data_IF_322088264850
#
_entry.id   IF_322088264850
#
_cell.length_a   1.000
_cell.length_b   1.000
_cell.length_c   1.000
_cell.angle_alpha   90.00
_cell.angle_beta   90.00
_cell.angle_gamma   90.00
#
_symmetry.space_group_name_H-M   'P 1'
#
loop_
_entity.id
_entity.type
_entity.pdbx_description
1 polymer ?
#
# COMPACT_ATOMS: atom_id res chain seq x y z
N UNK A 1 3.54 -23.39 -7.35
CA UNK A 1 4.08 -22.19 -6.65
C UNK A 1 2.59 -22.04 -5.94
N UNK A 2 2.46 -22.79 -4.70
CA UNK A 2 0.58 -22.32 -4.26
C UNK A 2 0.76 -20.79 -3.23
N UNK A 3 -0.06 -19.72 -3.76
CA UNK A 3 -0.11 -18.69 -2.90
C UNK A 3 -0.74 -19.19 -1.41
N UNK A 4 0.23 -19.26 -0.75
CA UNK A 4 -0.10 -19.27 0.71
C UNK A 4 -1.35 -17.88 1.47
N UNK A 5 -2.78 -18.11 0.91
CA UNK A 5 -3.17 -17.02 1.38
C UNK A 5 -4.05 -17.98 2.51
N UNK A 6 -3.53 -18.91 3.65
CA UNK A 6 -4.40 -19.29 4.64
C UNK A 6 -5.08 -17.76 5.31
N UNK A 7 -6.46 -17.94 5.32
CA UNK A 7 -7.04 -17.07 6.08
C UNK A 7 -7.34 -17.91 7.11
N UNK A 8 -7.26 -17.03 8.72
CA UNK A 8 -7.15 -17.11 9.53
C UNK A 8 -8.30 -17.61 10.48
N UNK A 9 -8.74 -18.84 10.49
CA UNK A 9 -10.85 -19.04 10.57
C UNK A 9 -10.95 -17.80 12.35
N UNK A 10 -9.93 -17.67 13.28
CA UNK A 10 -10.09 -16.55 14.46
C UNK A 10 -10.46 -15.69 14.04
N UNK A 11 -9.19 -15.30 13.43
CA UNK A 11 -9.99 -13.49 12.87
C UNK A 11 -11.16 -13.76 11.73
N UNK A 12 -11.21 -14.63 11.01
CA UNK A 12 -12.65 -14.61 10.12
C UNK A 12 -13.94 -14.96 11.64
N UNK A 13 -13.76 -15.33 12.16
CA UNK A 13 -14.75 -15.70 13.06
C UNK A 13 -15.06 -14.07 13.92
N UNK A 14 -13.61 -13.39 14.43
CA UNK A 14 -13.50 -12.16 15.20
C UNK A 14 -14.83 -11.22 14.10
N UNK A 15 -14.14 -11.09 13.04
CA UNK A 15 -14.78 -10.01 11.86
C UNK A 15 -16.38 -10.42 11.69
N UNK A 16 -16.86 -11.78 11.48
CA UNK A 16 -18.30 -12.07 11.20
C UNK A 16 -18.89 -11.85 12.72
N UNK A 17 -18.18 -11.67 13.68
CA UNK A 17 -19.29 -11.74 15.10
C UNK A 17 -19.56 -10.16 14.78
N UNK A 18 -18.25 -8.88 14.52
CA UNK A 18 -18.63 -7.95 14.76
C UNK A 18 -19.38 -7.39 13.44
N UNK A 19 -19.54 -7.88 12.85
CA UNK A 19 -20.61 -7.40 11.57
C UNK A 19 -21.82 -7.85 11.87
N UNK A 20 -22.00 -9.12 12.96
CA UNK A 20 -23.68 -9.54 13.26
C UNK A 20 -23.66 -8.90 14.47
N UNK A 21 -22.86 -8.07 15.30
CA UNK A 21 -23.32 -7.24 16.27
C UNK A 21 -23.60 -6.19 15.94
N UNK A 22 -23.30 -5.37 14.98
CA UNK A 22 -23.73 -3.90 14.12
C UNK A 22 -24.77 -4.17 13.40
N UNK A 23 -25.14 -5.03 12.58
CA UNK A 23 -26.43 -5.75 12.18
C UNK A 23 -27.26 -6.62 12.70
N UNK A 24 -27.66 -6.67 13.68
CA UNK A 24 -28.44 -7.40 14.20
C UNK A 24 -29.54 -8.32 13.12
N UNK A 25 -29.89 -7.48 12.32
CA UNK A 25 -31.45 -8.01 11.62
C UNK A 25 -30.78 -8.47 10.33
N UNK A 26 -29.43 -8.40 10.51
CA UNK A 26 -28.85 -8.74 9.23
C UNK A 26 -29.32 -10.70 8.55
N UNK A 27 -29.93 -10.30 7.78
CA UNK A 27 -30.37 -12.41 7.05
C UNK A 27 -29.92 -12.09 6.22
N UNK A 28 -28.10 -12.02 6.34
CA UNK A 28 -27.72 -12.08 5.05
C UNK A 28 -27.12 -13.80 4.58
N UNK A 29 -27.26 -14.04 3.73
CA UNK A 29 -26.47 -15.24 3.12
C UNK A 29 -24.94 -15.31 2.69
N UNK A 30 -24.84 -16.74 2.61
CA UNK A 30 -22.98 -16.76 2.93
C UNK A 30 -22.52 -15.47 1.75
N UNK A 31 -23.17 -15.86 0.50
CA UNK A 31 -22.48 -14.83 -0.27
C UNK A 31 -22.60 -13.00 -0.09
N UNK A 32 -23.62 -12.99 0.25
CA UNK A 32 -23.70 -11.59 0.95
C UNK A 32 -23.04 -11.39 2.41
N UNK A 33 -22.23 -12.04 3.06
CA UNK A 33 -21.57 -11.52 3.86
C UNK A 33 -20.49 -11.48 3.19
N UNK A 34 -20.03 -12.73 2.36
CA UNK A 34 -18.51 -12.67 1.49
C UNK A 34 -18.54 -11.97 0.23
N UNK A 35 -19.46 -11.25 -0.13
CA UNK A 35 -19.42 -10.09 -1.25
C UNK A 35 -19.71 -8.34 -0.65
N UNK A 36 -20.41 -8.56 -0.17
CA UNK A 36 -20.39 -7.21 0.46
C UNK A 36 -19.92 -6.68 1.30
N UNK A 37 -19.77 -7.56 2.48
CA UNK A 37 -18.95 -6.94 3.97
C UNK A 37 -17.73 -7.45 4.11
N UNK A 38 -17.40 -8.91 3.99
CA UNK A 38 -15.39 -9.02 4.14
C UNK A 38 -14.94 -8.65 3.41
N UNK A 39 -15.14 -8.35 1.68
CA UNK A 39 -14.60 -7.89 0.93
C UNK A 39 -14.45 -6.77 1.04
N UNK A 40 -15.40 -5.88 1.31
CA UNK A 40 -15.50 -4.35 1.37
C UNK A 40 -14.74 -3.96 2.92
N UNK A 41 -15.19 -4.70 3.81
CA UNK A 41 -14.42 -3.88 5.00
C UNK A 41 -13.09 -4.33 4.68
N UNK A 42 -12.15 -5.61 4.36
CA UNK A 42 -10.69 -5.90 4.32
C UNK A 42 -10.17 -4.79 3.22
N UNK A 43 -11.49 -4.52 1.90
CA UNK A 43 -10.13 -3.61 1.09
C UNK A 43 -10.32 -2.50 1.63
N UNK A 44 -11.05 -1.44 2.39
CA UNK A 44 -11.29 -0.44 3.03
C UNK A 44 -9.99 -0.61 4.33
N UNK A 45 -9.60 -1.76 5.17
CA UNK A 45 -8.20 -2.07 6.14
C UNK A 45 -7.51 -1.78 5.39
N UNK A 46 -7.24 -2.38 4.13
CA UNK A 46 -6.08 -2.77 3.46
C UNK A 46 -5.94 -1.32 2.50
N UNK A 47 -6.78 -0.54 2.42
CA UNK A 47 -6.68 0.66 1.50
C UNK A 47 -5.72 1.87 2.64
N UNK A 48 -6.21 1.21 4.20
CA UNK A 48 -5.46 2.28 4.98
C UNK A 48 -4.04 2.11 5.23
N UNK A 49 -4.09 0.57 5.43
CA UNK A 49 -2.89 -0.38 5.61
C UNK A 49 -1.63 0.40 3.96
N UNK A 50 -2.42 0.28 2.72
CA UNK A 50 -1.39 0.30 1.75
C UNK A 50 -0.78 2.24 1.85
N UNK A 51 -1.88 2.67 2.01
CA UNK A 51 -1.87 4.48 2.45
C UNK A 51 -0.47 4.69 3.19
N UNK A 52 -0.58 4.03 4.34
CA UNK A 52 0.64 3.94 5.29
C UNK A 52 1.80 3.56 4.75
N UNK A 53 1.76 2.24 4.37
CA UNK A 53 2.70 1.36 3.31
C UNK A 53 3.08 2.54 2.37
N UNK A 54 2.41 3.52 1.62
CA UNK A 54 2.90 3.79 0.34
C UNK A 54 4.00 5.26 0.61
N UNK A 55 2.98 5.65 2.13
CA UNK A 55 3.29 7.05 2.88
C UNK A 55 5.19 6.88 3.29
N UNK A 56 4.99 5.70 4.18
CA UNK A 56 6.67 5.25 4.42
C UNK A 56 7.89 5.15 3.46
N UNK A 57 7.30 4.30 2.30
CA UNK A 57 7.81 4.09 1.15
C UNK A 57 8.17 5.62 0.59
N UNK A 58 7.67 6.37 0.52
CA UNK A 58 7.46 7.83 0.35
C UNK A 58 8.74 8.49 1.36
N UNK A 59 8.67 8.50 2.60
CA UNK A 59 9.22 8.97 3.18
C UNK A 59 10.90 8.22 3.36
N UNK A 60 10.96 7.09 2.73
CA UNK A 60 12.25 6.28 2.67
C UNK A 60 12.85 6.59 1.48
N UNK A 61 12.39 7.48 0.59
CA UNK A 61 12.64 7.72 -0.53
C UNK A 61 12.84 6.21 -1.52
N UNK A 62 12.21 4.96 -1.12
CA UNK A 62 12.34 4.19 -2.16
C UNK A 62 10.81 4.00 -3.34
N UNK A 63 9.86 5.09 -2.68
CA UNK A 63 8.88 5.20 -3.81
C UNK A 63 8.31 6.77 -3.98
N UNK A 64 8.09 7.33 -5.06
CA UNK A 64 7.86 8.76 -5.45
C UNK A 64 6.52 9.01 -6.07
N UNK A 65 5.58 9.92 -4.92
CA UNK A 65 4.67 10.32 -5.48
C UNK A 65 4.33 11.20 -6.52
N UNK A 66 3.84 11.06 -7.88
CA UNK A 66 3.55 11.98 -9.26
C UNK A 66 2.05 11.91 -8.93
N UNK A 67 1.97 13.86 -8.73
CA UNK A 67 0.67 13.99 -9.37
C UNK A 67 0.27 14.41 -10.73
N UNK A 68 -0.65 14.11 -11.68
CA UNK A 68 -1.50 13.80 -12.40
C UNK A 68 -1.70 15.22 -12.69
N UNK A 69 -2.05 15.76 -14.21
CA UNK A 69 -2.86 17.03 -14.34
C UNK A 69 -4.00 17.15 -14.20
N UNK A 70 -4.61 15.48 -13.68
CA UNK A 70 -5.68 15.74 -13.52
C UNK A 70 -6.14 15.69 -12.24
N UNK A 71 -5.49 15.55 -11.41
CA UNK A 71 -5.24 15.42 -10.33
C UNK A 71 -4.81 14.08 -9.75
N UNK A 72 -5.02 13.04 -10.65
CA UNK A 72 -4.65 11.17 -10.04
C UNK A 72 -3.41 11.20 -9.60
N UNK A 73 -3.31 10.46 -8.61
CA UNK A 73 -1.83 10.01 -7.64
C UNK A 73 -1.32 8.90 -8.33
N UNK A 74 -0.26 9.17 -8.91
CA UNK A 74 0.15 8.03 -9.46
C UNK A 74 1.72 7.61 -8.64
N UNK A 75 1.90 6.29 -8.44
CA UNK A 75 3.39 6.39 -7.44
C UNK A 75 3.98 5.23 -8.47
N UNK A 76 5.33 5.51 -8.36
CA UNK A 76 6.47 5.15 -9.05
C UNK A 76 7.76 4.84 -8.34
N UNK A 77 8.46 3.52 -8.05
CA UNK A 77 9.65 2.89 -7.46
C UNK A 77 10.34 4.69 -8.05
N UNK A 78 10.97 4.92 -6.94
CA UNK A 78 12.38 5.28 -7.13
C UNK A 78 13.57 4.61 -7.97
N UNK A 79 13.71 4.56 -8.87
CA UNK A 79 15.03 4.50 -9.20
C UNK A 79 16.43 4.94 -8.19
N UNK A 80 16.53 4.14 -7.42
CA UNK A 80 18.00 4.36 -6.97
C UNK A 80 19.23 4.80 -8.32
N UNK A 81 19.07 5.79 -8.79
CA UNK A 81 20.42 6.65 -8.97
C UNK A 81 21.24 6.78 -8.07
N UNK A 82 22.04 5.86 -8.26
CA UNK A 82 23.34 6.02 -7.51
C UNK A 82 23.54 7.42 -8.31
N UNK A 83 24.14 8.30 -7.46
CA UNK A 83 24.54 9.71 -7.65
C UNK A 83 25.55 9.53 -7.16
N UNK A 84 26.90 8.95 -7.77
CA UNK A 84 28.13 8.86 -7.53
C UNK A 84 28.33 10.65 -7.31
N UNK A 85 28.81 10.71 -6.26
CA UNK A 85 29.49 12.21 -6.29
C UNK A 85 30.73 12.24 -7.12
N UNK A 86 30.31 12.44 -8.58
CA UNK A 86 31.70 12.58 -8.99
C UNK A 86 32.26 13.89 -8.82
N UNK A 87 33.54 13.39 -8.74
CA UNK A 87 34.83 13.94 -7.51
C UNK A 87 35.41 15.12 -8.06
N UNK A 88 35.58 16.06 -7.45
CA UNK A 88 36.86 16.29 -7.86
C UNK A 88 36.95 16.92 -9.21
N UNK A 89 36.72 18.44 -9.23
CA UNK A 89 37.48 19.53 -10.43
C UNK A 89 38.70 20.37 -9.99
N UNK A 90 39.92 18.68 -9.91
CA UNK A 90 41.25 19.38 -9.99
C UNK A 90 41.48 19.70 -11.66
N UNK A 91 41.42 20.93 -11.86
CA UNK A 91 42.64 21.03 -12.91
C UNK A 91 43.60 21.75 -12.81
N UNK A 92 44.81 21.46 -12.19
CA UNK A 92 45.99 22.55 -12.33
C UNK A 92 46.70 22.49 -13.82
N UNK A 93 46.63 23.50 -14.50
CA UNK A 93 47.75 23.30 -15.61
C UNK A 93 47.43 25.08 -15.62
N UNK A 94 48.68 25.75 -14.89
CA UNK A 94 49.88 26.02 -15.85
C UNK A 94 50.61 26.54 -16.87
N UNK A 95 51.04 27.10 -16.80
CA UNK A 95 51.42 27.95 -17.87
C UNK A 95 51.07 29.98 -17.55
N UNK A 96 51.69 30.77 -17.76
CA UNK A 96 53.23 31.13 -17.69
C UNK A 96 53.01 32.73 -17.33
#
# INVERSE_FOLDING_TARGET
MAWPYQVDTESLKTEILGYLEKHPEAQDTLDGVLQWWLVRNRVMAGLNGLQAALAQLESEGEVARVTGNDGQQWYRAARRSKVEPEGNCTRETGHE
#
